data_IF_959486131443
#
_entry.id   IF_959486131443
#
_cell.length_a   1.000
_cell.length_b   1.000
_cell.length_c   1.000
_cell.angle_alpha   90.00
_cell.angle_beta   90.00
_cell.angle_gamma   90.00
#
_symmetry.space_group_name_H-M   'P 1'
#
loop_
_entity.id
_entity.type
_entity.pdbx_description
1 polymer ?
#
# COMPACT_ATOMS: atom_id res chain seq x y z
N UNK A 1 13.66 -8.60 30.04
CA UNK A 1 14.48 -9.56 28.89
C UNK A 1 15.67 -9.31 29.02
N UNK A 2 16.52 -10.45 28.66
CA UNK A 2 17.87 -10.50 28.49
C UNK A 2 18.50 -10.39 26.97
N UNK A 3 19.45 -10.11 26.48
CA UNK A 3 20.23 -9.68 25.49
C UNK A 3 19.68 -10.65 24.11
N UNK A 4 20.08 -12.15 25.07
CA UNK A 4 19.56 -13.24 24.61
C UNK A 4 18.30 -13.26 24.04
N UNK A 5 17.28 -13.05 24.67
CA UNK A 5 15.62 -12.84 24.17
C UNK A 5 15.38 -12.03 22.96
N UNK A 6 16.11 -10.68 23.30
CA UNK A 6 16.23 -9.08 21.61
C UNK A 6 16.63 -9.92 20.98
N UNK A 7 17.90 -10.50 20.85
CA UNK A 7 18.95 -11.76 19.59
C UNK A 7 17.84 -12.21 19.08
N UNK A 8 17.24 -13.54 20.03
CA UNK A 8 16.07 -14.26 19.65
C UNK A 8 15.17 -14.03 18.67
N UNK A 9 14.94 -12.76 19.75
CA UNK A 9 13.41 -12.33 18.95
C UNK A 9 13.50 -11.51 17.55
N UNK A 10 14.90 -11.10 17.86
CA UNK A 10 15.04 -10.17 16.48
C UNK A 10 16.25 -10.99 15.15
N UNK A 11 16.11 -12.45 15.59
CA UNK A 11 16.71 -13.25 14.74
C UNK A 11 16.39 -13.04 13.09
N UNK A 12 14.79 -12.71 12.87
CA UNK A 12 14.71 -12.42 11.57
C UNK A 12 15.55 -11.37 10.72
N UNK A 13 15.91 -10.28 11.53
CA UNK A 13 16.99 -8.99 11.09
C UNK A 13 17.73 -9.97 10.40
N UNK A 14 18.46 -10.63 10.75
CA UNK A 14 19.83 -11.64 10.51
C UNK A 14 19.10 -12.28 9.20
N UNK A 15 18.15 -12.39 8.64
CA UNK A 15 17.62 -12.67 7.55
C UNK A 15 17.01 -12.13 6.44
N UNK A 16 17.06 -11.11 7.02
CA UNK A 16 16.64 -9.55 6.21
C UNK A 16 17.96 -9.09 5.82
N UNK A 17 18.73 -9.03 6.73
CA UNK A 17 20.47 -8.47 6.61
C UNK A 17 21.07 -8.93 4.82
N UNK A 18 21.15 -10.30 4.53
CA UNK A 18 22.21 -10.68 3.06
C UNK A 18 21.39 -9.66 2.16
N UNK A 19 19.82 -9.87 2.04
CA UNK A 19 18.79 -9.56 0.87
C UNK A 19 19.32 -7.81 0.94
N UNK A 20 19.15 -7.26 2.41
CA UNK A 20 18.82 -5.45 2.54
C UNK A 20 20.05 -5.13 1.83
N UNK A 21 21.54 -5.48 2.27
CA UNK A 21 22.98 -5.54 2.16
C UNK A 21 22.63 -4.83 0.47
N UNK A 22 22.69 -6.30 -0.27
CA UNK A 22 22.61 -6.51 -1.41
C UNK A 22 21.95 -5.16 -2.14
N UNK A 23 20.66 -5.06 -1.90
CA UNK A 23 19.45 -4.52 -2.14
C UNK A 23 19.99 -2.43 -2.07
N UNK A 24 20.30 -1.95 -0.82
CA UNK A 24 21.31 -0.85 -0.77
C UNK A 24 22.56 -0.59 -1.67
N UNK A 25 23.45 -1.02 -1.67
CA UNK A 25 24.83 -1.18 -2.28
C UNK A 25 24.04 -1.57 -3.77
N UNK A 26 23.22 -2.33 -4.60
CA UNK A 26 22.75 -1.88 -5.56
C UNK A 26 22.19 -0.60 -6.35
N UNK A 27 21.65 -0.03 -5.51
CA UNK A 27 19.83 1.04 -5.84
C UNK A 27 20.44 2.03 -5.21
N UNK A 28 21.25 2.57 -4.01
CA UNK A 28 21.71 3.63 -3.48
C UNK A 28 23.40 3.93 -3.54
N UNK A 29 23.64 5.61 -3.49
CA UNK A 29 24.96 5.98 -3.62
C UNK A 29 25.99 5.12 -2.67
N UNK A 30 26.53 4.91 -2.29
CA UNK A 30 27.78 4.09 -1.55
C UNK A 30 27.75 4.91 -0.01
N UNK A 31 27.95 6.22 0.26
CA UNK A 31 27.52 6.86 1.44
C UNK A 31 26.21 6.78 1.82
N UNK A 32 25.41 6.42 1.44
CA UNK A 32 23.69 5.84 1.55
C UNK A 32 23.33 4.39 2.04
N UNK A 33 24.55 3.93 0.75
CA UNK A 33 23.89 2.27 1.54
C UNK A 33 24.80 1.93 2.00
N UNK A 34 25.92 2.11 3.09
CA UNK A 34 26.96 1.91 3.64
C UNK A 34 26.22 2.20 5.00
N UNK A 35 24.92 3.12 5.31
CA UNK A 35 24.37 2.80 6.59
C UNK A 35 23.30 1.98 6.73
N UNK A 36 22.82 0.95 5.61
CA UNK A 36 21.78 0.41 5.60
C UNK A 36 20.64 0.57 5.45
N UNK A 37 19.72 1.58 5.14
CA UNK A 37 18.44 2.47 5.29
C UNK A 37 17.14 2.03 5.24
N UNK A 38 17.63 0.82 3.93
CA UNK A 38 16.41 0.02 3.50
C UNK A 38 16.51 -1.02 3.98
N UNK A 39 15.43 -2.21 4.43
CA UNK A 39 15.42 -3.33 5.36
C UNK A 39 14.31 -3.96 4.66
N UNK A 40 14.32 -5.38 4.10
CA UNK A 40 14.12 -6.06 3.18
C UNK A 40 13.38 -7.47 3.78
N UNK A 41 12.79 -7.82 4.04
CA UNK A 41 12.24 -9.12 4.87
C UNK A 41 11.38 -10.10 4.49
N UNK A 42 11.89 -10.92 4.26
CA UNK A 42 11.23 -12.36 2.75
C UNK A 42 10.92 -11.29 1.05
N UNK A 43 11.60 -10.34 0.78
CA UNK A 43 10.91 -9.54 -0.87
C UNK A 43 11.56 -10.50 -1.85
N UNK A 44 10.33 -10.30 -2.48
CA UNK A 44 10.08 -10.53 -3.95
C UNK A 44 10.66 -9.72 -4.58
N UNK A 45 11.51 -9.54 -5.18
CA UNK A 45 12.06 -8.16 -5.46
C UNK A 45 11.38 -8.54 -7.75
N UNK A 46 11.10 -7.69 -7.96
CA UNK A 46 10.63 -7.85 -9.80
C UNK A 46 11.74 -7.10 -10.30
N UNK A 47 11.50 -6.19 -11.42
CA UNK A 47 12.73 -5.09 -12.16
C UNK A 47 12.39 -3.86 -11.04
N UNK A 48 13.69 -3.41 -10.34
CA UNK A 48 13.99 -2.29 -9.50
C UNK A 48 14.49 -1.64 -9.95
N UNK A 49 14.77 -1.19 -11.13
CA UNK A 49 15.65 -0.26 -11.70
C UNK A 49 15.20 1.24 -11.52
N UNK A 50 14.15 1.32 -11.46
CA UNK A 50 13.56 2.89 -11.08
C UNK A 50 14.54 3.56 -9.54
N UNK A 51 14.34 4.27 -9.20
CA UNK A 51 14.89 5.94 -8.31
C UNK A 51 14.67 5.18 -6.92
N UNK A 52 15.64 5.37 -5.81
CA UNK A 52 14.78 5.67 -4.56
C UNK A 52 15.78 6.38 -4.09
N UNK A 53 14.86 7.69 -3.58
CA UNK A 53 15.55 8.85 -3.07
C UNK A 53 15.51 9.00 -1.55
N UNK A 54 16.43 9.77 -1.16
CA UNK A 54 15.77 10.14 0.40
C UNK A 54 15.97 11.97 0.24
N UNK A 55 15.15 12.43 0.78
CA UNK A 55 14.92 14.02 1.10
C UNK A 55 15.41 14.24 2.77
N UNK A 56 16.01 13.05 3.01
CA UNK A 56 16.04 12.92 4.60
C UNK A 56 17.51 12.59 5.14
N UNK A 57 17.77 12.65 6.11
CA UNK A 57 19.36 12.51 7.06
C UNK A 57 19.13 10.41 7.23
N UNK A 58 19.82 9.89 6.19
CA UNK A 58 19.58 8.47 6.15
C UNK A 58 20.29 7.90 7.27
N UNK A 59 20.06 6.88 7.63
CA UNK A 59 20.16 5.68 8.94
C UNK A 59 19.83 4.51 9.24
N UNK A 60 20.45 3.39 9.59
CA UNK A 60 20.07 2.27 9.85
C UNK A 60 18.74 1.77 9.72
N UNK A 61 17.58 0.89 8.73
CA UNK A 61 16.63 0.61 8.74
C UNK A 61 15.52 1.88 9.11
N UNK A 62 15.99 3.40 8.24
CA UNK A 62 14.92 4.45 8.11
C UNK A 62 13.69 3.68 7.56
N UNK A 63 13.51 2.85 6.30
CA UNK A 63 12.61 2.05 5.60
C UNK A 63 13.02 0.61 5.76
N UNK A 64 11.53 0.52 6.16
CA UNK A 64 11.22 -1.22 5.91
C UNK A 64 10.58 -1.88 5.80
N UNK A 65 10.69 -3.36 4.70
CA UNK A 65 9.51 -3.56 3.92
C UNK A 65 9.39 -5.04 4.40
N UNK A 66 8.10 -5.88 4.70
CA UNK A 66 7.70 -7.00 4.89
C UNK A 66 7.81 -7.09 6.55
N UNK A 67 7.79 -6.09 7.01
CA UNK A 67 7.61 -5.97 8.83
C UNK A 67 6.42 -7.51 9.08
N UNK A 68 6.46 -8.39 10.18
CA UNK A 68 5.47 -8.85 10.79
C UNK A 68 5.07 -9.07 11.86
N UNK A 69 4.02 -7.53 11.88
CA UNK A 69 3.56 -7.23 13.12
C UNK A 69 1.74 -7.91 13.17
N UNK A 70 1.50 -8.43 12.39
CA UNK A 70 -0.34 -8.39 12.51
C UNK A 70 -0.31 -10.10 12.10
N UNK A 71 -0.34 -11.27 13.07
CA UNK A 71 -0.71 -12.78 13.60
C UNK A 71 -1.72 -13.20 12.54
N UNK A 72 -2.46 -12.16 12.00
CA UNK A 72 -3.55 -12.90 11.07
C UNK A 72 -3.06 -13.11 9.41
N UNK A 73 -2.35 -12.39 9.04
CA UNK A 73 -1.43 -12.70 7.98
C UNK A 73 -0.50 -13.54 7.82
N UNK A 74 -0.34 -14.11 6.94
CA UNK A 74 1.06 -15.58 6.50
C UNK A 74 2.26 -14.31 6.29
N UNK A 75 3.08 -15.33 6.90
CA UNK A 75 4.22 -14.35 6.42
C UNK A 75 5.15 -14.66 5.29
N UNK A 76 4.32 -13.73 4.41
CA UNK A 76 4.81 -13.86 2.85
C UNK A 76 6.00 -12.80 2.36
N UNK A 77 6.31 -12.01 2.95
CA UNK A 77 7.22 -11.16 3.25
C UNK A 77 6.94 -9.81 2.17
N UNK A 78 7.48 -8.97 1.56
CA UNK A 78 6.79 -8.17 0.56
C UNK A 78 7.28 -8.61 -0.89
N UNK A 79 5.88 -8.17 -2.03
CA UNK A 79 6.60 -7.91 -3.64
C UNK A 79 6.76 -6.44 -3.70
N UNK A 80 7.95 -6.19 -4.12
CA UNK A 80 8.42 -5.46 -4.69
C UNK A 80 8.73 -5.06 -6.69
N UNK A 81 8.15 -4.07 -7.06
CA UNK A 81 8.37 -3.44 -8.51
C UNK A 81 9.01 -1.68 -7.99
N UNK A 82 9.89 -1.34 -8.70
CA UNK A 82 10.16 0.35 -9.25
C UNK A 82 11.03 0.13 -10.21
N UNK A 83 9.91 0.99 -11.42
CA UNK A 83 10.54 1.46 -12.81
C UNK A 83 10.88 2.82 -12.57
N UNK A 84 10.02 3.64 -11.81
CA UNK A 84 9.85 5.08 -11.42
C UNK A 84 10.54 5.38 -10.26
N UNK A 85 10.03 6.11 -9.82
CA UNK A 85 10.86 7.05 -8.73
C UNK A 85 10.14 6.54 -7.15
N UNK A 86 10.61 6.23 -6.24
CA UNK A 86 10.14 6.57 -4.67
C UNK A 86 10.81 6.92 -3.85
N UNK A 87 10.04 7.82 -3.38
CA UNK A 87 10.76 9.26 -2.34
C UNK A 87 10.51 8.79 -1.03
N UNK A 88 11.30 8.91 0.02
CA UNK A 88 11.50 8.70 1.29
C UNK A 88 11.73 10.01 1.88
N UNK A 89 10.29 10.66 2.66
CA UNK A 89 10.84 12.07 3.49
C UNK A 89 11.19 11.79 4.71
N UNK A 90 11.22 10.72 5.26
CA UNK A 90 11.35 10.21 6.92
C UNK A 90 11.31 8.56 6.89
N UNK A 91 10.83 7.93 8.40
CA UNK A 91 10.11 6.60 8.37
C UNK A 91 9.30 6.06 7.83
N UNK A 92 9.86 4.70 7.21
CA UNK A 92 8.43 4.13 6.68
C UNK A 92 8.88 2.74 7.28
N UNK A 93 7.67 2.06 7.21
CA UNK A 93 7.36 1.01 7.97
C UNK A 93 6.33 0.13 7.32
N UNK A 94 6.72 -0.71 6.16
CA UNK A 94 5.58 -1.73 5.32
C UNK A 94 5.54 -2.95 5.95
N UNK A 95 3.99 -4.09 6.30
CA UNK A 95 4.08 -4.78 7.05
C UNK A 95 4.47 -6.26 5.91
N UNK A 96 4.19 -7.08 6.48
CA UNK A 96 4.10 -8.67 5.50
C UNK A 96 2.92 -8.72 4.72
N UNK A 97 2.72 -9.45 3.52
CA UNK A 97 1.87 -9.83 3.11
C UNK A 97 1.65 -8.33 1.76
N UNK A 98 2.32 -7.31 1.98
CA UNK A 98 2.39 -6.18 0.80
C UNK A 98 2.62 -6.44 -0.45
N UNK A 99 2.34 -5.05 -1.12
CA UNK A 99 2.83 -5.39 -2.65
C UNK A 99 2.74 -4.15 -3.44
N UNK A 100 4.10 -3.61 -4.08
CA UNK A 100 4.26 -2.26 -4.58
C UNK A 100 4.78 -2.46 -5.43
N UNK A 101 3.87 -1.84 -6.81
CA UNK A 101 4.24 -0.89 -8.12
C UNK A 101 4.27 0.19 -8.30
N UNK A 102 5.90 0.62 -9.09
CA UNK A 102 5.77 1.59 -9.49
C UNK A 102 6.11 1.84 -11.24
N UNK A 103 4.81 1.93 -11.81
CA UNK A 103 5.69 2.16 -13.33
C UNK A 103 6.48 3.67 -13.46
N UNK A 104 7.50 2.91 -14.86
CA UNK A 104 8.56 4.38 -15.45
C UNK A 104 7.72 5.84 -15.17
N UNK A 105 6.67 6.07 -15.59
CA UNK A 105 6.22 7.56 -14.71
C UNK A 105 5.84 7.89 -13.32
N UNK A 106 5.76 6.86 -12.73
CA UNK A 106 5.11 6.95 -11.51
C UNK A 106 6.19 7.43 -10.20
N UNK A 107 5.25 8.13 -9.38
CA UNK A 107 6.49 8.71 -8.37
C UNK A 107 5.42 8.53 -6.81
N UNK A 108 6.03 7.38 -6.28
CA UNK A 108 5.63 7.54 -5.05
C UNK A 108 5.96 7.73 -4.00
N UNK A 109 5.57 8.98 -3.41
CA UNK A 109 6.32 9.54 -2.15
C UNK A 109 5.61 9.49 -0.83
N UNK A 110 6.48 9.53 0.26
CA UNK A 110 6.02 8.67 1.36
C UNK A 110 6.91 10.23 2.75
N UNK A 111 5.72 10.55 3.20
CA UNK A 111 6.60 11.67 4.26
C UNK A 111 6.92 11.13 5.54
N UNK A 112 7.61 11.52 6.53
CA UNK A 112 7.97 11.01 8.04
C UNK A 112 6.61 10.33 8.60
N UNK A 113 7.14 9.07 9.25
CA UNK A 113 6.55 8.46 9.96
C UNK A 113 5.16 7.86 8.98
N UNK A 114 5.28 6.99 8.10
CA UNK A 114 4.22 6.48 7.03
C UNK A 114 4.38 5.17 7.68
N UNK A 115 3.27 4.33 8.46
CA UNK A 115 3.41 3.11 9.12
C UNK A 115 1.82 1.89 8.37
N UNK A 116 2.33 1.34 7.31
CA UNK A 116 1.30 0.51 6.99
C UNK A 116 1.59 -0.69 7.85
N UNK A 117 0.19 -1.47 8.68
CA UNK A 117 0.74 -2.43 9.13
C UNK A 117 0.25 -4.27 8.52
N UNK A 118 -0.03 -4.37 7.61
CA UNK A 118 -0.03 -5.61 6.79
C UNK A 118 -0.75 -5.43 5.10
N UNK A 119 -0.28 -6.39 4.29
CA UNK A 119 -1.09 -6.21 3.08
C UNK A 119 -1.75 -5.19 2.59
N UNK A 120 -1.05 -4.22 2.48
CA UNK A 120 -0.86 -3.09 1.65
C UNK A 120 -0.66 -3.46 0.25
N UNK A 121 -1.22 -2.72 -0.94
CA UNK A 121 -1.40 -2.64 -2.14
C UNK A 121 -1.04 -1.52 -3.34
N UNK A 122 0.03 -1.34 -3.30
CA UNK A 122 -0.01 0.05 -4.11
C UNK A 122 0.67 -0.26 -5.69
N UNK A 123 -0.45 -0.09 -6.36
CA UNK A 123 -0.11 0.59 -7.65
C UNK A 123 0.21 1.92 -8.42
N UNK A 124 1.23 2.56 -8.43
CA UNK A 124 1.47 3.95 -9.11
C UNK A 124 2.43 4.34 -9.88
N UNK A 125 0.94 4.67 -10.75
CA UNK A 125 1.98 4.87 -12.37
C UNK A 125 2.22 6.19 -13.07
N UNK A 126 1.08 6.88 -11.74
CA UNK A 126 1.47 8.57 -11.81
C UNK A 126 2.01 9.10 -10.98
N UNK A 127 1.19 9.27 -9.74
CA UNK A 127 1.74 10.05 -8.48
C UNK A 127 0.58 9.48 -7.38
N UNK A 128 1.48 9.19 -6.40
CA UNK A 128 0.96 9.11 -5.17
C UNK A 128 1.32 9.33 -4.24
N UNK A 129 1.11 10.35 -2.91
CA UNK A 129 1.34 11.20 -2.08
C UNK A 129 0.69 10.88 -0.58
N UNK A 130 1.51 10.14 0.39
CA UNK A 130 1.36 10.09 1.61
C UNK A 130 2.15 11.28 2.76
N UNK A 131 1.48 12.22 2.96
CA UNK A 131 2.19 13.08 3.60
C UNK A 131 2.90 12.44 5.62
N UNK A 132 2.78 13.21 6.47
CA UNK A 132 3.22 12.60 7.57
C UNK A 132 2.70 12.37 8.58
N UNK A 133 3.17 11.04 9.20
CA UNK A 133 2.18 10.62 10.55
C UNK A 133 0.81 9.76 10.33
N UNK A 134 0.74 8.95 8.95
CA UNK A 134 0.10 8.10 8.59
C UNK A 134 0.49 6.95 9.03
N UNK A 135 -1.32 6.72 9.29
CA UNK A 135 -1.03 5.04 9.80
C UNK A 135 -2.37 4.38 8.96
N UNK A 136 -1.58 3.26 8.03
CA UNK A 136 -2.62 2.09 7.53
C UNK A 136 -2.87 0.77 8.38
N UNK A 137 -4.50 0.53 8.08
CA UNK A 137 -4.80 -1.09 8.26
C UNK A 137 -4.08 -1.91 7.42
N UNK A 138 -4.82 -2.95 7.62
CA UNK A 138 -4.65 -4.05 6.61
C UNK A 138 -5.51 -3.71 5.66
N UNK A 139 -5.27 -5.24 4.42
CA UNK A 139 -5.71 -5.13 2.89
C UNK A 139 -6.39 -3.61 2.45
N UNK A 140 -5.43 -2.79 2.65
CA UNK A 140 -5.95 -1.47 1.78
C UNK A 140 -4.86 -1.24 0.73
N UNK A 141 -6.12 -0.65 -0.61
CA UNK A 141 -5.34 -0.77 -1.48
C UNK A 141 -5.08 0.87 -2.58
N UNK A 142 -4.54 1.49 -2.72
CA UNK A 142 -4.26 2.04 -3.59
C UNK A 142 -3.50 2.24 -5.15
N UNK A 143 -4.70 2.72 -6.20
CA UNK A 143 -4.14 2.69 -7.36
C UNK A 143 -4.19 3.81 -8.12
N UNK A 144 -3.61 4.68 -8.91
CA UNK A 144 -3.58 5.74 -9.60
C UNK A 144 -3.63 5.74 -11.00
N UNK A 145 -4.24 4.72 -11.59
CA UNK A 145 -4.11 4.25 -12.95
C UNK A 145 -4.92 3.49 -13.15
N UNK A 146 -5.74 3.07 -14.12
CA UNK A 146 -6.96 2.02 -14.49
C UNK A 146 -6.31 1.21 -15.78
N UNK A 147 -4.99 1.32 -15.69
CA UNK A 147 -3.86 0.51 -16.76
C UNK A 147 -4.65 1.23 -18.40
N UNK A 148 -5.36 1.30 -18.45
CA UNK A 148 -6.53 1.02 -19.20
C UNK A 148 -7.09 2.41 -20.22
N UNK A 149 -7.27 3.39 -20.84
CA UNK A 149 -7.79 4.49 -21.49
C UNK A 149 -9.56 3.80 -22.15
N UNK A 150 -10.52 4.32 -21.66
CA UNK A 150 -11.87 4.19 -22.16
C UNK A 150 -11.96 5.53 -24.05
N UNK A 151 -12.15 4.90 -24.58
CA UNK A 151 -12.24 5.58 -25.84
C UNK A 151 -13.95 5.74 -26.09
N UNK A 152 -13.70 7.18 -26.30
CA UNK A 152 -15.31 7.79 -26.16
C UNK A 152 -16.25 7.21 -28.07
N UNK A 153 -17.33 7.52 -28.21
CA UNK A 153 -18.41 7.04 -29.30
C UNK A 153 -18.18 7.61 -30.15
N UNK A 154 -17.38 8.72 -30.48
CA UNK A 154 -17.07 9.77 -31.63
C UNK A 154 -16.04 9.70 -32.15
N UNK A 155 -14.94 8.30 -31.23
CA UNK A 155 -13.52 7.45 -31.61
C UNK A 155 -12.04 8.52 -31.89
N UNK A 156 -12.73 9.35 -31.39
CA UNK A 156 -11.73 10.88 -31.60
C UNK A 156 -11.20 10.96 -30.42
N UNK A 157 -11.81 10.88 -29.26
CA UNK A 157 -11.33 10.75 -27.56
C UNK A 157 -11.21 9.93 -26.73
N UNK A 158 -9.96 9.90 -25.95
CA UNK A 158 -9.65 9.15 -24.97
C UNK A 158 -9.93 9.48 -23.31
N UNK A 159 -10.58 8.81 -22.64
CA UNK A 159 -10.23 9.27 -21.34
C UNK A 159 -8.71 9.35 -20.88
N UNK A 160 -8.19 10.43 -19.96
CA UNK A 160 -6.62 10.20 -19.02
C UNK A 160 -6.14 8.73 -18.76
N UNK A 161 -7.33 8.27 -18.25
CA UNK A 161 -6.27 6.79 -17.59
C UNK A 161 -5.72 6.62 -16.32
N UNK A 162 -5.60 7.93 -15.46
CA UNK A 162 -4.77 7.93 -14.39
C UNK A 162 -5.22 9.34 -13.56
N UNK A 163 -4.26 9.74 -12.47
CA UNK A 163 -5.03 10.61 -11.97
C UNK A 163 -4.25 10.87 -9.96
N UNK A 164 -3.82 11.30 -9.61
CA UNK A 164 -3.11 11.56 -8.51
C UNK A 164 -3.95 10.88 -7.13
N UNK A 165 -3.15 10.19 -6.06
CA UNK A 165 -3.89 10.20 -5.17
C UNK A 165 -2.84 11.01 -3.96
N UNK A 166 -3.60 11.60 -2.96
CA UNK A 166 -2.90 12.62 -2.05
C UNK A 166 -3.74 11.89 -1.06
N UNK A 167 -2.94 11.76 0.64
CA UNK A 167 -3.32 11.43 1.64
C UNK A 167 -2.94 12.87 2.66
N UNK A 168 -3.58 13.52 3.22
CA UNK A 168 -2.65 14.68 4.35
C UNK A 168 -2.36 14.04 5.39
N UNK A 169 -1.54 14.72 5.93
CA UNK A 169 -0.79 13.84 7.36
C UNK A 169 -1.81 13.71 8.48
N UNK A 170 -1.41 13.51 9.11
CA UNK A 170 -1.67 12.78 10.82
C UNK A 170 -3.13 11.51 10.02
N UNK A 171 -3.39 11.29 9.26
CA UNK A 171 -4.17 10.37 8.80
C UNK A 171 -4.27 8.77 9.37
N UNK A 172 -5.14 8.48 9.81
CA UNK A 172 -5.66 7.00 9.86
C UNK A 172 -6.88 6.16 8.73
N UNK A 173 -5.78 5.52 7.82
CA UNK A 173 -6.68 5.02 6.81
C UNK A 173 -6.88 3.43 7.73
N UNK A 174 -8.04 3.48 7.88
CA UNK A 174 -8.09 1.86 8.51
C UNK A 174 -8.66 0.82 7.44
N UNK A 175 -8.86 -0.46 8.30
CA UNK A 175 -8.80 -2.08 7.18
C UNK A 175 -9.97 -1.53 5.97
N UNK A 176 -9.30 -2.50 4.96
CA UNK A 176 -9.54 -2.93 3.82
C UNK A 176 -10.25 -1.77 3.47
N UNK A 177 -9.56 -0.24 3.28
CA UNK A 177 -9.65 0.88 2.80
C UNK A 177 -9.18 0.93 1.14
N UNK A 178 -9.69 1.63 -0.09
CA UNK A 178 -9.13 1.64 -1.33
C UNK A 178 -9.55 2.84 -2.00
N UNK A 179 -8.39 3.19 -2.34
CA UNK A 179 -8.10 4.68 -2.85
C UNK A 179 -7.75 4.69 -4.41
N UNK A 180 -8.66 5.02 -5.02
CA UNK A 180 -8.52 5.32 -6.67
C UNK A 180 -7.79 6.70 -6.77
N UNK A 181 -7.44 6.72 -8.33
CA UNK A 181 -7.44 7.53 -9.00
C UNK A 181 -8.32 9.21 -8.83
N UNK A 182 -7.34 10.55 -8.23
CA UNK A 182 -7.78 11.45 -7.92
C UNK A 182 -8.57 11.15 -6.25
N UNK A 183 -8.27 10.57 -5.89
CA UNK A 183 -8.50 10.41 -4.21
C UNK A 183 -7.46 11.34 -3.95
N UNK A 184 -7.96 12.25 -3.27
CA UNK A 184 -7.51 13.69 -1.96
C UNK A 184 -8.15 13.56 -1.03
N UNK A 185 -7.66 13.25 0.63
CA UNK A 185 -8.12 13.43 1.74
C UNK A 185 -7.10 14.49 2.54
N UNK A 186 -7.79 15.49 3.14
CA UNK A 186 -7.63 16.36 4.14
C UNK A 186 -7.07 15.61 5.22
N UNK A 187 -6.23 16.91 5.50
CA UNK A 187 -5.03 16.46 6.90
C UNK A 187 -6.34 15.99 8.55
N UNK A 188 -5.44 15.22 9.29
CA UNK A 188 -6.20 14.81 10.37
C UNK A 188 -7.37 14.22 10.01
N UNK A 189 -7.60 13.39 9.17
CA UNK A 189 -8.88 12.63 9.03
C UNK A 189 -8.66 11.16 9.49
N UNK A 190 -9.87 10.55 9.85
CA UNK A 190 -10.08 9.25 9.73
C UNK A 190 -10.72 8.68 8.49
N UNK A 191 -10.30 7.55 7.59
CA UNK A 191 -11.36 6.64 6.79
C UNK A 191 -11.54 5.39 7.79
N UNK A 192 -12.92 5.58 7.73
CA UNK A 192 -13.27 4.39 8.35
C UNK A 192 -13.07 3.05 7.44
N UNK A 193 -13.15 1.94 8.12
CA UNK A 193 -13.32 0.28 7.47
C UNK A 193 -14.00 0.45 6.29
N UNK A 194 -13.71 -0.34 5.19
CA UNK A 194 -14.28 -0.83 4.13
C UNK A 194 -14.46 0.79 3.39
N UNK A 195 -13.62 1.54 3.37
CA UNK A 195 -14.42 3.31 2.78
C UNK A 195 -14.03 2.58 1.32
N UNK A 196 -14.56 3.17 0.58
CA UNK A 196 -14.23 3.26 -1.05
C UNK A 196 -13.90 4.68 -1.46
N UNK A 197 -12.71 5.27 -2.07
CA UNK A 197 -12.73 6.74 -2.54
C UNK A 197 -12.24 6.96 -4.00
N UNK A 198 -12.99 7.21 -4.81
CA UNK A 198 -12.60 7.86 -6.34
C UNK A 198 -12.35 8.76 -6.66
N UNK A 199 -12.46 10.21 -5.81
CA UNK A 199 -12.32 11.11 -6.11
C UNK A 199 -11.45 12.20 -4.65
N UNK A 200 -11.76 13.69 -5.38
CA UNK A 200 -11.59 14.06 -4.06
C UNK A 200 -12.49 14.28 -2.64
N UNK A 201 -12.45 14.01 -1.34
CA UNK A 201 -12.96 14.30 -0.32
C UNK A 201 -13.24 15.65 -0.03
N UNK A 202 -14.47 16.04 -0.06
CA UNK A 202 -14.67 17.66 0.25
C UNK A 202 -15.35 17.85 1.96
N UNK A 203 -14.32 17.56 2.62
CA UNK A 203 -14.61 17.56 3.92
C UNK A 203 -13.60 18.51 4.83
N UNK A 204 -14.22 19.15 5.94
CA UNK A 204 -13.04 19.87 6.67
C UNK A 204 -12.06 19.09 7.22
N UNK A 205 -10.69 18.71 7.52
CA UNK A 205 -9.72 18.20 8.73
C UNK A 205 -10.70 17.87 10.17
N UNK A 206 -9.69 16.87 10.50
CA UNK A 206 -10.55 15.43 12.01
C UNK A 206 -12.20 15.65 11.13
N UNK A 207 -12.46 14.96 10.19
CA UNK A 207 -13.11 14.39 9.60
C UNK A 207 -12.76 12.98 9.49
N UNK A 208 -14.18 12.00 10.01
CA UNK A 208 -14.42 11.08 9.85
C UNK A 208 -14.86 10.57 8.53
N UNK A 209 -14.73 9.84 7.50
CA UNK A 209 -14.94 9.63 6.39
C UNK A 209 -15.28 8.20 6.17
N UNK A 210 -16.38 7.84 5.71
CA UNK A 210 -17.30 6.76 5.79
C UNK A 210 -17.79 6.35 4.28
N UNK A 211 -18.21 4.84 3.57
CA UNK A 211 -18.60 4.81 2.49
C UNK A 211 -20.16 4.43 3.35
N UNK A 212 -21.33 4.88 2.57
CA UNK A 212 -22.58 4.33 3.50
C UNK A 212 -22.90 2.65 2.44
N UNK A 213 -23.49 1.84 3.62
CA UNK A 213 -23.06 0.63 3.31
C UNK A 213 -24.94 0.06 3.89
N UNK A 214 -25.66 -0.01 3.01
CA UNK A 214 -26.98 -0.26 3.50
C UNK A 214 -27.33 -1.97 2.94
N UNK A 215 -27.81 -2.83 4.41
CA UNK A 215 -27.92 -3.69 4.26
C UNK A 215 -29.63 -4.13 3.89
N UNK A 216 -29.92 -5.12 2.12
CA UNK A 216 -31.21 -5.21 1.83
C UNK A 216 -31.54 -6.54 1.77
N UNK A 217 -32.49 -6.99 2.38
CA UNK A 217 -33.15 -7.88 2.56
C UNK A 217 -34.03 -8.44 0.99
N UNK A 218 -33.36 -9.36 0.13
CA UNK A 218 -33.77 -9.51 -1.13
C UNK A 218 -35.19 -10.41 -1.20
N UNK A 219 -34.97 -11.43 -0.83
CA UNK A 219 -36.31 -12.56 -0.07
C UNK A 219 -36.68 -12.86 0.87
N UNK A 220 -37.74 -13.60 1.48
CA UNK A 220 -38.04 -14.04 2.89
C UNK A 220 -38.73 -15.29 2.71
N UNK A 221 -38.20 -16.32 3.44
CA UNK A 221 -38.71 -17.88 3.47
C UNK A 221 -38.09 -18.84 2.83
N UNK A 222 -37.01 -18.44 2.64
CA UNK A 222 -35.81 -19.14 2.12
C UNK A 222 -34.97 -19.65 2.75
N UNK A 223 -34.74 -21.24 3.29
CA UNK A 223 -33.04 -21.69 3.90
C UNK A 223 -32.29 -22.41 3.11
N UNK A 224 -31.29 -22.56 3.69
CA UNK A 224 -30.15 -23.16 2.97
C UNK A 224 -30.12 -25.06 3.00
N UNK A 225 -30.88 -25.46 2.48
CA UNK A 225 -30.98 -27.12 1.99
C UNK A 225 -28.94 -27.74 1.51
N UNK A 226 -28.60 -28.16 2.57
CA UNK A 226 -27.46 -28.48 2.49
C UNK A 226 -26.72 -29.89 2.25
N UNK A 227 -27.85 -30.51 2.07
CA UNK A 227 -28.01 -32.20 1.04
C UNK A 227 -28.55 -32.40 -0.14
N UNK A 228 -29.47 -30.92 -0.75
CA UNK A 228 -29.43 -30.65 -1.70
C UNK A 228 -28.93 -29.82 -2.79
N UNK A 229 -28.23 -30.35 -4.04
CA UNK A 229 -27.30 -29.26 -4.59
C UNK A 229 -28.01 -29.62 -6.37
N UNK A 230 -29.06 -29.84 -6.02
CA UNK A 230 -29.73 -30.46 -7.75
C UNK A 230 -30.50 -28.74 -8.96
N UNK A 231 -29.69 -28.72 -9.29
CA UNK A 231 -30.15 -27.02 -10.04
C UNK A 231 -30.41 -27.59 -11.46
N UNK A 232 -31.79 -27.71 -11.72
CA UNK A 232 -32.71 -28.26 -12.48
C UNK A 232 -32.69 -26.95 -13.86
N UNK A 233 -31.69 -27.13 -14.33
CA UNK A 233 -31.86 -26.11 -15.26
C UNK A 233 -32.60 -26.21 -16.90
N UNK A 234 -33.63 -25.18 -16.59
CA UNK A 234 -34.51 -25.28 -18.01
C UNK A 234 -33.78 -24.60 -19.42
N UNK A 235 -34.23 -25.07 -20.27
CA UNK A 235 -33.67 -24.92 -21.39
C UNK A 235 -34.93 -24.34 -22.28
N UNK A 236 -34.83 -22.97 -23.14
CA UNK A 236 -35.50 -22.36 -24.06
C UNK A 236 -35.01 -23.39 -25.44
#
# INVERSE_FOLDING_TARGET
MGVLDKLWHNRWIIRALIPSVIFNFRHLPFSQAARLPILLRKARLRNCSGKFIFNCPVRFGLVKFGVNNVSLYPDSGISLENRGTIVFNGYLSVGNASAISVGETGVLEFGEKVIATSSLKIACYHSIKLNDNILIGWDCMMIDTDFHKLKYTDQKRYSKGYGSIAVGSNTWVANNCKLYKNSTIPENCVIGADTIIHGPVDCQPYSLITTEISTIVKTVGIYHDKDDDEINIIRN
#
